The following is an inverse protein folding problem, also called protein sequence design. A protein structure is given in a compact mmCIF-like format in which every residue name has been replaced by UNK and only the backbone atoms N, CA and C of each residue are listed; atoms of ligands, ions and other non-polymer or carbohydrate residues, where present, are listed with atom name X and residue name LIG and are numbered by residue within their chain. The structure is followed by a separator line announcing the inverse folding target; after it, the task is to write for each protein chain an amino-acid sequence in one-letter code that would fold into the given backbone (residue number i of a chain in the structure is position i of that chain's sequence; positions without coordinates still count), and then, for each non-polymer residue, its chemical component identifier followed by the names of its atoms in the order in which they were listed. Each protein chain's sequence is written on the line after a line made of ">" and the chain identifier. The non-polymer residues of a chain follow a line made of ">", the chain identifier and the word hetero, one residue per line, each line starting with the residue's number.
data_IF_180624699010
#
_entry.id   IF_180624699010
#
_cell.length_a   1.000
_cell.length_b   1.000
_cell.length_c   1.000
_cell.angle_alpha   90.00
_cell.angle_beta   90.00
_cell.angle_gamma   90.00
#
_symmetry.space_group_name_H-M   'P 1'
#
loop_
_entity.id
_entity.type
_entity.pdbx_description
1 polymer ?
#
# COMPACT_ATOMS: atom_id res chain seq x y z
N UNK A 1 -3.55 -0.25 -9.72
CA UNK A 1 -4.23 -0.72 -10.35
C UNK A 1 -3.55 -1.14 -11.34
N UNK A 2 -3.23 -0.39 -12.47
CA UNK A 2 -2.33 -0.44 -13.93
C UNK A 2 -1.36 -1.53 -13.89
N UNK A 3 -0.08 -2.18 -12.94
CA UNK A 3 0.72 -2.68 -13.49
C UNK A 3 0.62 -4.19 -12.54
N UNK A 4 -0.05 -3.88 -11.18
CA UNK A 4 -0.01 -5.26 -10.40
C UNK A 4 -1.08 -5.50 -10.23
N UNK A 5 -2.07 -5.14 -10.51
CA UNK A 5 -3.69 -5.32 -10.39
C UNK A 5 -4.25 -5.02 -9.20
N UNK A 6 -5.51 -4.80 -8.84
CA UNK A 6 -6.13 -4.26 -7.81
C UNK A 6 -6.32 -4.85 -6.36
N UNK A 7 -6.24 -6.04 -6.32
CA UNK A 7 -6.84 -7.01 -5.43
C UNK A 7 -5.03 -7.80 -4.82
N UNK A 8 -3.79 -6.98 -5.36
CA UNK A 8 -2.53 -7.05 -4.86
C UNK A 8 -2.43 -7.01 -3.45
N UNK A 9 -1.65 -7.65 -2.50
CA UNK A 9 -2.24 -6.70 -1.29
C UNK A 9 -0.50 -6.21 -1.24
N UNK A 10 -0.81 -4.80 -0.55
CA UNK A 10 0.59 -3.87 -0.13
C UNK A 10 0.46 -3.31 1.39
N UNK A 11 1.43 -2.75 1.37
CA UNK A 11 1.38 -2.22 3.06
C UNK A 11 2.15 -0.87 2.47
N UNK A 12 1.13 0.63 3.16
CA UNK A 12 1.51 1.73 3.44
C UNK A 12 2.11 2.07 4.84
N UNK A 13 3.39 2.17 4.97
CA UNK A 13 4.22 2.84 6.27
C UNK A 13 4.87 4.16 6.25
N UNK A 14 3.95 5.03 7.20
CA UNK A 14 4.09 6.95 7.08
C UNK A 14 5.09 6.95 8.41
N UNK A 15 6.03 8.36 7.90
CA UNK A 15 6.28 8.66 9.62
C UNK A 15 6.91 7.50 10.64
N UNK A 16 7.37 6.42 10.18
CA UNK A 16 8.13 5.65 11.16
C UNK A 16 8.80 6.51 11.88
N UNK A 17 8.31 5.70 13.84
CA UNK A 17 8.90 6.68 14.32
C UNK A 17 8.94 7.72 15.24
N UNK A 18 7.54 8.59 14.32
CA UNK A 18 7.55 9.81 14.88
C UNK A 18 5.92 9.46 15.58
N UNK A 19 5.45 10.50 16.33
CA UNK A 19 4.70 10.23 17.67
C UNK A 19 2.91 10.06 16.29
N UNK A 20 3.06 10.31 14.77
CA UNK A 20 1.97 10.03 14.09
C UNK A 20 2.44 8.63 13.16
N UNK A 21 2.89 7.63 13.51
CA UNK A 21 3.21 6.47 12.46
C UNK A 21 1.83 6.15 12.13
N UNK A 22 1.75 5.86 10.81
CA UNK A 22 0.77 5.16 10.38
C UNK A 22 0.87 4.07 9.22
N UNK A 23 0.29 2.95 9.60
CA UNK A 23 0.43 1.62 8.71
C UNK A 23 -0.68 1.03 7.98
N UNK A 24 -0.67 1.52 6.80
CA UNK A 24 -2.31 0.73 6.36
C UNK A 24 -2.29 -0.32 5.36
N UNK A 25 -2.97 -1.16 5.35
CA UNK A 25 -2.57 -3.02 4.77
C UNK A 25 -3.69 -2.79 4.53
N UNK A 26 -3.71 -3.36 3.47
CA UNK A 26 -4.88 -4.19 2.36
C UNK A 26 -4.42 -4.42 1.30
N UNK A 27 -5.69 -4.07 -0.02
CA UNK A 27 -5.52 -4.32 -1.22
C UNK A 27 -4.97 -3.19 -1.80
N UNK A 28 -4.32 -2.92 -2.98
CA UNK A 28 -4.03 -1.86 -3.58
C UNK A 28 -5.36 -0.88 -3.69
N UNK A 29 -6.27 -1.32 -4.32
CA UNK A 29 -7.42 -0.87 -3.94
C UNK A 29 -7.79 0.08 -2.88
N UNK A 30 -7.74 -0.48 -1.86
CA UNK A 30 -8.73 -0.37 -0.62
C UNK A 30 -7.42 1.17 0.01
N UNK A 31 -6.12 0.70 -0.48
CA UNK A 31 -4.94 2.02 0.05
C UNK A 31 -5.13 2.72 -0.63
N UNK A 32 -5.36 2.73 -2.40
CA UNK A 32 -5.08 4.07 -2.64
C UNK A 32 -6.33 4.90 -1.88
N UNK A 33 -7.60 4.15 -2.13
CA UNK A 33 -8.79 5.14 -1.59
C UNK A 33 -9.02 5.76 -0.20
N UNK A 34 -7.86 4.87 0.67
CA UNK A 34 -7.24 5.78 1.86
C UNK A 34 -6.53 7.01 1.71
N UNK A 35 -5.71 6.55 0.87
CA UNK A 35 -4.91 7.98 0.79
C UNK A 35 -5.45 9.07 -0.26
N UNK A 36 -6.23 8.71 -1.35
CA UNK A 36 -7.52 9.69 -1.84
C UNK A 36 -7.90 10.94 -0.88
N UNK A 37 -8.23 10.37 0.18
CA UNK A 37 -9.31 11.17 1.06
C UNK A 37 -8.48 11.53 2.06
N UNK A 38 -6.51 10.96 2.10
CA UNK A 38 -6.15 11.58 3.26
C UNK A 38 -4.89 11.73 2.91
N UNK A 39 -4.27 12.71 1.70
CA UNK A 39 -3.14 12.69 1.54
C UNK A 39 -1.75 12.38 2.15
N UNK A 40 -1.29 11.66 1.74
CA UNK A 40 0.40 10.99 2.33
C UNK A 40 1.15 12.32 2.36
N UNK A 41 1.66 12.78 3.42
CA UNK A 41 2.91 13.50 3.83
C UNK A 41 3.94 13.06 3.77
N UNK A 42 5.19 13.27 4.04
CA UNK A 42 6.38 12.79 4.84
C UNK A 42 6.95 11.95 3.99
N UNK A 43 7.90 10.99 4.86
CA UNK A 43 8.80 10.18 4.35
C UNK A 43 7.31 8.33 4.29
N UNK A 44 7.60 7.79 3.36
CA UNK A 44 6.83 6.73 3.23
C UNK A 44 7.47 5.49 2.83
N UNK A 45 7.02 4.36 3.45
CA UNK A 45 7.88 2.79 2.94
C UNK A 45 6.47 1.96 2.79
N UNK A 46 6.87 1.90 0.61
CA UNK A 46 5.80 1.22 0.42
C UNK A 46 6.18 -0.65 0.02
N UNK A 47 5.62 -1.45 0.86
CA UNK A 47 5.89 -2.89 0.90
C UNK A 47 4.56 -3.78 -0.32
N UNK A 48 4.85 -3.98 -1.41
CA UNK A 48 4.33 -4.82 -2.37
C UNK A 48 4.24 -6.28 -2.77
N UNK A 49 3.20 -7.23 -2.41
CA UNK A 49 3.43 -8.27 -2.37
C UNK A 49 3.81 -8.82 -3.16
N UNK A 50 4.76 -9.70 -3.55
CA UNK A 50 5.08 -10.91 -4.41
C UNK A 50 4.01 -11.18 -5.42
N UNK A 51 4.31 -11.58 -6.68
CA UNK A 51 3.27 -11.49 -7.59
C UNK A 51 2.94 -13.45 -6.92
N UNK A 52 1.46 -13.67 -7.18
CA UNK A 52 0.71 -14.65 -6.59
C UNK A 52 1.49 -15.85 -7.20
N UNK A 53 1.83 -17.09 -6.98
CA UNK A 53 2.56 -18.38 -7.39
C UNK A 53 1.32 -18.79 -8.64
N UNK A 54 -0.12 -18.90 -7.84
CA UNK A 54 -1.06 -19.18 -8.42
C UNK A 54 -1.16 -18.89 -10.11
N UNK A 55 -0.83 -17.27 -10.04
CA UNK A 55 -0.59 -16.08 -11.30
C UNK A 55 0.22 -17.27 -12.27
N UNK A 56 0.44 -18.30 -12.42
CA UNK A 56 1.40 -18.89 -13.87
C UNK A 56 0.76 -18.70 -14.83
N UNK A 57 2.23 -17.74 -15.70
CA UNK A 57 2.44 -17.64 -17.14
C UNK A 57 1.68 -18.78 -17.97
#
# INVERSE_FOLDING_TARGET
>A
ATYFGEDRPICVSRELSKLHEENVRGTVKEVIAHFETKAPKGEIVVVVGGKDPKEKK
#
